data_IF_050255943227
#
_entry.id   IF_050255943227
#
_cell.length_a   1.000
_cell.length_b   1.000
_cell.length_c   1.000
_cell.angle_alpha   90.00
_cell.angle_beta   90.00
_cell.angle_gamma   90.00
#
_symmetry.space_group_name_H-M   'P 1'
#
loop_
_entity.id
_entity.type
_entity.pdbx_description
1 polymer ?
#
# COMPACT_ATOMS: atom_id res chain seq x y z
N UNK A 1 -4.69 -24.50 20.47
CA UNK A 1 -4.79 -23.62 19.53
C UNK A 1 -5.14 -22.71 20.10
N UNK A 2 -4.95 -21.19 19.71
CA UNK A 2 -5.26 -20.11 19.91
C UNK A 2 -6.28 -19.18 18.85
N UNK A 3 -7.60 -19.83 18.66
CA UNK A 3 -8.48 -18.98 17.74
C UNK A 3 -7.59 -17.46 17.29
N UNK A 4 -7.10 -17.57 16.12
CA UNK A 4 -7.39 -16.27 15.80
C UNK A 4 -8.40 -15.72 15.14
N UNK A 5 -8.73 -15.13 15.98
CA UNK A 5 -10.11 -13.70 16.18
C UNK A 5 -9.84 -12.67 14.96
N UNK A 6 -10.73 -13.07 13.46
CA UNK A 6 -10.71 -12.00 13.06
C UNK A 6 -11.46 -11.19 13.37
N UNK A 7 -10.77 -10.03 13.96
CA UNK A 7 -12.14 -8.87 14.10
C UNK A 7 -12.73 -8.37 12.99
N UNK A 8 -13.38 -7.42 13.07
CA UNK A 8 -14.60 -6.36 11.95
C UNK A 8 -13.57 -5.43 12.38
N UNK A 9 -12.96 -4.95 13.18
CA UNK A 9 -11.52 -3.79 13.35
C UNK A 9 -10.72 -4.22 12.66
N UNK A 10 -9.80 -5.34 12.76
CA UNK A 10 -8.88 -6.00 11.90
C UNK A 10 -8.94 -6.13 10.36
N UNK A 11 -10.50 -6.45 9.86
CA UNK A 11 -10.86 -6.40 8.50
C UNK A 11 -11.00 -4.66 7.84
N UNK A 12 -11.59 -3.97 8.68
CA UNK A 12 -12.04 -2.64 8.34
C UNK A 12 -10.37 -1.80 7.89
N UNK A 13 -9.68 -2.09 8.91
CA UNK A 13 -8.53 -1.21 9.22
C UNK A 13 -7.22 -1.41 7.92
N UNK A 14 -7.12 -3.28 8.16
CA UNK A 14 -6.94 -3.21 6.42
C UNK A 14 -7.03 -3.28 5.36
N UNK A 15 -7.58 -3.33 5.07
CA UNK A 15 -9.21 -2.63 4.34
C UNK A 15 -8.78 -1.03 3.27
N UNK A 16 -8.80 -0.33 4.60
CA UNK A 16 -8.53 1.50 4.40
C UNK A 16 -6.86 1.23 4.41
N UNK A 17 -5.92 0.75 4.92
CA UNK A 17 -4.57 0.68 4.77
C UNK A 17 -4.30 0.05 3.15
N UNK A 18 -5.20 -0.52 2.70
CA UNK A 18 -4.88 -0.83 1.38
C UNK A 18 -5.89 0.08 0.39
N UNK A 19 -6.34 0.36 0.52
CA UNK A 19 -7.88 1.14 -0.51
C UNK A 19 -6.97 2.84 -0.45
N UNK A 20 -6.65 3.53 0.64
CA UNK A 20 -5.93 4.59 0.32
C UNK A 20 -4.83 4.65 -0.36
N UNK A 21 -3.88 3.81 0.53
CA UNK A 21 -2.41 3.16 -0.38
C UNK A 21 -2.78 3.27 -2.37
N UNK A 22 -3.56 2.73 -2.45
CA UNK A 22 -3.94 2.01 -3.83
C UNK A 22 -4.67 3.26 -4.51
N UNK A 23 -5.48 4.25 -3.67
CA UNK A 23 -5.93 5.23 -4.16
C UNK A 23 -4.98 5.85 -4.42
N UNK A 24 -4.00 6.46 -3.80
CA UNK A 24 -2.74 7.63 -3.85
C UNK A 24 -1.77 7.09 -5.31
N UNK A 25 -1.49 5.98 -5.71
CA UNK A 25 -1.13 5.28 -6.47
C UNK A 25 -1.53 5.68 -7.72
N UNK A 26 -2.86 5.19 -8.05
CA UNK A 26 -3.93 5.35 -9.26
C UNK A 26 -3.94 6.67 -9.73
N UNK A 27 -3.74 7.80 -8.36
CA UNK A 27 -4.35 9.03 -8.92
C UNK A 27 -2.76 10.11 -9.23
N UNK A 28 -1.35 9.30 -8.94
CA UNK A 28 -0.70 9.84 -9.59
C UNK A 28 -0.21 9.26 -11.27
N UNK A 29 -0.55 7.87 -10.86
CA UNK A 29 -0.74 7.35 -12.81
C UNK A 29 -1.96 8.06 -13.33
N UNK A 30 -2.72 8.30 -12.90
CA UNK A 30 -3.78 9.24 -13.54
C UNK A 30 -3.24 10.66 -14.22
N UNK A 31 -2.51 11.39 -13.08
CA UNK A 31 -1.94 12.38 -13.08
C UNK A 31 -0.84 12.80 -13.92
N UNK A 32 0.01 11.59 -13.93
CA UNK A 32 0.73 11.13 -15.77
C UNK A 32 0.88 10.99 -16.80
N UNK A 33 -0.52 10.08 -17.07
CA UNK A 33 -1.39 10.43 -18.55
C UNK A 33 -1.67 11.58 -18.44
N UNK A 34 -2.58 12.43 -17.42
CA UNK A 34 -3.37 13.79 -17.60
C UNK A 34 -2.12 14.37 -18.56
N UNK A 35 -1.16 14.70 -18.04
CA UNK A 35 0.15 15.13 -18.04
C UNK A 35 0.38 15.00 -19.63
N UNK A 36 0.73 13.90 -19.95
CA UNK A 36 1.11 12.98 -21.25
C UNK A 36 -0.35 13.51 -22.74
N UNK A 37 -1.39 13.28 -22.10
CA UNK A 37 -2.19 14.36 -22.95
C UNK A 37 -2.81 15.71 -23.20
N UNK A 38 -1.44 16.47 -22.17
CA UNK A 38 -1.60 17.92 -22.40
C UNK A 38 -2.73 18.34 -21.70
N UNK A 39 -3.07 17.38 -20.85
CA UNK A 39 -4.05 18.05 -19.59
C UNK A 39 -3.33 18.42 -17.93
N UNK A 40 -2.47 19.71 -18.27
CA UNK A 40 -1.82 19.84 -17.29
C UNK A 40 -2.54 20.23 -15.97
N UNK A 41 -3.07 20.75 -16.19
CA UNK A 41 -4.31 21.33 -15.36
C UNK A 41 -4.75 20.75 -14.33
N UNK A 42 -5.80 19.68 -15.17
CA UNK A 42 -6.04 18.53 -14.50
C UNK A 42 -5.21 17.82 -13.26
N UNK A 43 -3.79 17.26 -13.89
CA UNK A 43 -2.42 16.72 -13.44
C UNK A 43 -2.32 17.98 -11.79
N UNK A 44 -1.88 18.89 -12.31
CA UNK A 44 -1.85 19.93 -11.06
C UNK A 44 -3.31 19.73 -9.53
N UNK A 45 -4.28 19.76 -10.35
CA UNK A 45 -5.61 19.69 -9.31
C UNK A 45 -5.33 18.04 -8.42
N UNK A 46 -4.78 17.23 -9.00
CA UNK A 46 -4.39 15.71 -8.57
C UNK A 46 -3.37 15.65 -7.25
N UNK A 47 -2.57 16.99 -7.50
CA UNK A 47 -1.68 17.15 -6.47
C UNK A 47 -1.90 16.81 -4.82
N UNK A 48 -3.35 17.85 -4.71
CA UNK A 48 -3.71 17.53 -3.59
C UNK A 48 -4.67 16.44 -2.95
N UNK A 49 -5.51 15.60 -3.98
CA UNK A 49 -6.05 14.39 -3.36
C UNK A 49 -4.80 13.51 -3.63
N UNK A 50 -3.49 13.76 -4.38
CA UNK A 50 -2.60 12.40 -3.95
C UNK A 50 -1.84 12.87 -2.26
N UNK A 51 -1.62 13.83 -2.22
CA UNK A 51 -1.05 14.66 -0.71
C UNK A 51 -2.00 13.73 0.41
N UNK A 52 -3.62 14.19 -0.12
CA UNK A 52 -4.48 13.65 1.29
C UNK A 52 -4.29 12.16 1.27
N UNK A 53 -4.74 11.30 0.05
CA UNK A 53 -4.51 9.68 0.14
C UNK A 53 -3.42 9.75 0.91
N UNK A 54 -2.30 10.38 0.42
CA UNK A 54 -0.76 9.42 0.98
C UNK A 54 -1.08 9.73 2.40
N UNK A 55 -1.15 10.57 2.99
CA UNK A 55 -1.25 10.84 4.77
C UNK A 55 -2.61 9.98 5.32
N UNK A 56 -3.77 9.91 4.30
CA UNK A 56 -4.89 8.65 4.86
C UNK A 56 -4.09 7.57 4.96
N UNK A 57 -3.38 6.90 3.98
CA UNK A 57 -2.76 6.08 4.23
C UNK A 57 -1.62 5.41 5.06
N UNK A 58 -0.79 6.58 5.07
CA UNK A 58 -0.09 6.59 6.67
C UNK A 58 -0.72 6.23 7.66
N UNK A 59 -2.09 6.98 8.49
CA UNK A 59 -2.38 7.01 9.34
C UNK A 59 -3.23 5.02 9.12
N UNK A 60 -3.66 5.10 8.72
CA UNK A 60 -4.50 3.49 7.97
C UNK A 60 -3.25 2.33 7.82
N UNK A 61 -2.18 2.73 7.82
CA UNK A 61 -1.02 1.50 7.90
C UNK A 61 -0.43 1.24 9.06
N UNK A 62 -0.91 2.49 9.96
CA UNK A 62 -0.78 2.35 11.36
C UNK A 62 -1.26 1.61 12.10
N UNK A 63 -2.88 2.18 11.86
CA UNK A 63 -3.89 1.64 12.53
C UNK A 63 -4.13 -0.38 12.14
N UNK A 64 -3.93 -0.62 11.29
CA UNK A 64 -4.22 -1.73 10.07
C UNK A 64 -2.67 -2.66 11.37
N UNK A 65 -1.49 -2.00 11.52
CA UNK A 65 -0.46 -2.98 11.93
C UNK A 65 -1.08 -3.00 13.90
N UNK A 66 -1.98 -1.89 14.78
CA UNK A 66 -2.04 -1.97 15.77
C UNK A 66 -2.86 -2.70 15.93
N UNK A 67 -3.95 -2.78 15.03
CA UNK A 67 -4.97 -3.80 14.76
C UNK A 67 -4.86 -5.27 14.32
N UNK A 68 -3.75 -5.63 13.91
CA UNK A 68 -2.65 -6.84 14.20
C UNK A 68 -2.51 -7.50 15.67
N UNK A 69 -1.78 -6.77 15.73
CA UNK A 69 -0.98 -6.87 17.16
C UNK A 69 -2.15 -7.29 18.39
N UNK A 70 -3.33 -6.56 18.10
CA UNK A 70 -4.24 -7.24 19.32
C UNK A 70 -5.14 -8.00 18.89
N UNK A 71 -5.10 -8.63 17.87
CA UNK A 71 -5.80 -9.28 17.39
C UNK A 71 -5.10 -10.98 17.17
N UNK A 72 -3.73 -10.97 16.97
CA UNK A 72 -2.47 -12.03 16.90
C UNK A 72 -1.82 -12.13 18.11
N UNK A 73 -1.76 -13.19 18.39
CA UNK A 73 -0.23 -12.91 19.39
C UNK A 73 1.15 -13.01 18.64
N UNK A 74 2.10 -12.42 19.45
CA UNK A 74 3.26 -11.27 19.08
C UNK A 74 4.10 -12.25 18.58
N UNK A 75 4.36 -13.98 19.02
CA UNK A 75 4.93 -14.95 18.92
C UNK A 75 4.22 -15.44 17.19
N UNK A 76 3.47 -14.46 16.55
CA UNK A 76 2.90 -15.34 15.50
C UNK A 76 3.61 -14.26 14.28
N UNK A 77 4.09 -13.42 14.59
CA UNK A 77 4.37 -12.33 13.53
C UNK A 77 6.13 -13.27 13.26
N UNK A 78 6.57 -13.46 14.32
CA UNK A 78 7.86 -14.03 14.25
C UNK A 78 8.06 -15.62 13.44
N UNK A 79 6.79 -16.37 14.25
CA UNK A 79 7.03 -17.65 13.52
C UNK A 79 6.47 -18.03 11.99
N UNK A 80 5.34 -17.18 11.81
CA UNK A 80 4.99 -17.36 10.50
C UNK A 80 5.19 -16.50 9.20
N UNK A 81 6.00 -17.05 7.96
CA UNK A 81 6.20 -16.88 7.15
C UNK A 81 5.41 -15.74 6.58
N UNK A 82 3.47 -15.99 6.81
CA UNK A 82 3.17 -15.10 5.78
C UNK A 82 2.99 -13.93 6.66
N UNK A 83 2.85 -13.83 8.31
CA UNK A 83 3.01 -12.28 8.56
C UNK A 83 4.40 -11.75 9.14
N UNK A 84 5.52 -12.38 8.57
CA UNK A 84 6.73 -11.55 8.80
C UNK A 84 6.58 -10.77 6.71
N UNK A 85 6.16 -11.64 5.82
CA UNK A 85 6.02 -10.95 4.86
C UNK A 85 5.19 -9.98 4.72
N UNK A 86 4.16 -9.95 5.37
CA UNK A 86 2.99 -9.05 5.42
C UNK A 86 3.76 -7.71 6.02
N UNK A 87 4.17 -8.11 7.25
CA UNK A 87 5.02 -7.32 8.07
C UNK A 87 6.07 -6.40 7.55
N UNK A 88 6.72 -7.04 6.27
CA UNK A 88 7.90 -6.50 5.30
C UNK A 88 6.95 -5.24 4.42
N UNK A 89 6.37 -5.96 4.11
CA UNK A 89 4.97 -4.75 3.13
C UNK A 89 4.60 -4.15 3.58
N UNK A 90 4.21 -4.13 5.00
CA UNK A 90 3.57 -2.72 5.47
C UNK A 90 4.42 -1.86 5.56
N UNK A 91 5.48 -2.12 6.10
CA UNK A 91 7.03 -1.23 6.48
C UNK A 91 7.19 -0.48 5.27
N UNK A 92 7.24 -1.70 3.97
CA UNK A 92 8.03 -1.14 2.78
C UNK A 92 7.04 -0.05 2.16
N UNK A 93 6.02 -0.82 2.58
CA UNK A 93 4.86 0.69 2.20
C UNK A 93 4.79 2.06 2.69
N UNK A 94 4.92 1.52 4.03
CA UNK A 94 4.68 2.90 4.79
C UNK A 94 5.79 4.10 4.24
N UNK A 95 7.32 3.50 4.00
CA UNK A 95 8.53 4.44 3.94
C UNK A 95 7.89 4.96 2.52
N UNK A 96 7.63 4.51 1.42
CA UNK A 96 7.29 4.39 0.16
C UNK A 96 6.02 5.67 0.21
N UNK A 97 5.31 5.59 1.21
CA UNK A 97 3.67 6.86 1.06
C UNK A 97 4.61 7.90 1.66
N UNK A 98 5.10 7.58 2.72
CA UNK A 98 6.11 8.54 3.68
C UNK A 98 6.28 9.64 2.83
N UNK A 99 7.38 8.97 1.49
CA UNK A 99 8.41 9.95 0.92
C UNK A 99 7.74 10.30 -0.22
N UNK A 100 6.24 9.56 -1.02
CA UNK A 100 5.22 10.53 -1.76
C UNK A 100 4.76 11.58 -1.08
N UNK A 101 4.11 11.41 0.32
CA UNK A 101 3.52 12.80 0.97
C UNK A 101 4.64 13.56 1.07
N UNK A 102 5.91 13.44 1.61
CA UNK A 102 6.58 14.40 1.44
C UNK A 102 7.12 14.95 0.36
N UNK A 103 6.88 14.59 -0.95
CA UNK A 103 7.52 15.07 -2.19
C UNK A 103 5.90 16.09 -2.12
N UNK A 104 5.49 15.72 -2.41
CA UNK A 104 4.26 16.18 -2.41
C UNK A 104 3.40 17.66 -1.35
N UNK A 105 3.97 17.44 -0.24
CA UNK A 105 4.36 18.62 0.48
C UNK A 105 5.48 19.66 0.39
N UNK A 106 6.52 19.53 -0.34
CA UNK A 106 7.57 20.08 -0.39
C UNK A 106 7.09 20.57 -1.80
N UNK A 107 6.74 19.68 -2.95
CA UNK A 107 6.43 20.63 -3.87
C UNK A 107 5.38 21.07 -4.71
N UNK A 108 4.42 20.21 -4.05
CA UNK A 108 2.90 20.59 -4.06
C UNK A 108 2.65 20.56 -5.80
N UNK A 109 1.82 21.32 -6.41
CA UNK A 109 2.09 20.88 -8.24
C UNK A 109 3.05 21.28 -9.16
N UNK A 110 3.87 21.57 -8.37
CA UNK A 110 5.40 21.53 -9.37
C UNK A 110 5.89 20.12 -9.68
N UNK A 111 5.58 19.08 -8.60
CA UNK A 111 5.63 17.85 -9.09
C UNK A 111 5.19 17.45 -10.31
N UNK A 112 4.53 17.84 -11.50
CA UNK A 112 4.26 17.84 -12.69
C UNK A 112 4.91 18.52 -13.52
N UNK A 113 5.47 19.58 -12.77
CA UNK A 113 6.45 20.77 -13.80
C UNK A 113 7.95 20.31 -13.94
N UNK A 114 8.11 19.36 -12.78
CA UNK A 114 9.39 18.63 -12.89
C UNK A 114 9.57 17.48 -13.06
N UNK A 115 10.82 17.29 -14.45
CA UNK A 115 10.69 16.00 -14.75
C UNK A 115 10.96 15.05 -13.63
N UNK A 116 12.06 15.39 -12.96
CA UNK A 116 12.64 14.17 -11.94
C UNK A 116 11.93 14.41 -11.45
N UNK A 117 11.09 15.43 -10.54
CA UNK A 117 9.93 14.90 -9.09
C UNK A 117 8.49 13.73 -9.69
N UNK A 118 8.26 14.42 -11.34
CA UNK A 118 7.11 13.60 -11.74
C UNK A 118 8.12 12.14 -11.66
N UNK A 119 9.00 12.06 -12.02
CA UNK A 119 9.85 10.19 -12.67
C UNK A 119 9.70 9.82 -10.71
N UNK A 120 10.30 10.38 -10.20
CA UNK A 120 10.30 10.11 -8.82
C UNK A 120 9.25 9.70 -8.41
N UNK A 121 7.94 10.49 -8.06
CA UNK A 121 6.58 10.45 -7.57
C UNK A 121 6.18 8.83 -8.78
N UNK A 122 6.04 8.97 -9.55
CA UNK A 122 5.78 7.53 -10.44
C UNK A 122 6.31 6.14 -10.37
N UNK A 123 7.74 6.31 -9.52
CA UNK A 123 8.26 4.63 -9.71
C UNK A 123 7.79 5.04 -8.64
N UNK A 124 7.55 5.80 -7.09
CA UNK A 124 7.26 5.62 -5.57
C UNK A 124 5.76 5.26 -5.80
N UNK A 125 4.59 5.77 -7.06
CA UNK A 125 3.57 5.34 -7.03
C UNK A 125 3.33 3.83 -7.78
N UNK A 126 4.23 3.50 -8.67
CA UNK A 126 4.26 2.42 -9.21
C UNK A 126 4.69 1.06 -7.48
N UNK A 127 5.61 1.02 -7.42
CA UNK A 127 6.82 0.58 -6.44
C UNK A 127 5.69 -0.09 -5.20
N UNK A 128 5.07 1.36 -4.63
CA UNK A 128 4.01 1.20 -3.78
C UNK A 128 2.77 0.79 -3.84
N UNK A 129 2.33 0.90 -5.08
CA UNK A 129 1.22 -0.19 -5.59
C UNK A 129 1.19 -1.49 -6.16
N UNK A 130 2.68 -1.97 -6.09
CA UNK A 130 2.60 -3.19 -6.52
C UNK A 130 2.72 -3.80 -4.86
N UNK A 131 3.54 -2.88 -3.93
CA UNK A 131 3.93 -3.53 -2.37
C UNK A 131 2.38 -3.30 -1.68
N UNK A 132 1.59 -2.89 -1.51
CA UNK A 132 0.52 -2.72 -1.53
C UNK A 132 -0.82 -4.12 -1.92
N UNK A 133 -0.69 -4.13 -3.08
CA UNK A 133 -1.26 -5.13 -3.49
C UNK A 133 -0.43 -6.44 -2.86
N UNK A 134 0.37 -6.77 -3.25
CA UNK A 134 0.97 -7.85 -2.61
C UNK A 134 0.43 -7.92 -1.29
N UNK A 135 0.53 -7.09 -0.40
CA UNK A 135 -0.06 -6.60 1.55
C UNK A 135 -1.36 -7.01 1.38
N UNK A 136 -2.14 -6.89 0.10
CA UNK A 136 -3.77 -7.20 0.18
C UNK A 136 -3.98 -8.48 -0.21
N UNK A 137 -2.81 -9.39 -1.37
CA UNK A 137 -3.26 -10.29 -1.79
C UNK A 137 -2.84 -11.32 -0.55
N UNK A 138 -1.76 -11.52 -0.10
CA UNK A 138 -1.39 -12.35 1.31
C UNK A 138 -2.18 -12.51 2.29
N UNK A 139 -3.14 -11.09 2.21
CA UNK A 139 -4.08 -11.26 3.25
C UNK A 139 -5.40 -11.99 2.75
N UNK A 140 -5.38 -11.72 1.36
CA UNK A 140 -6.62 -12.54 1.01
C UNK A 140 -6.60 -14.27 0.57
N UNK A 141 -5.19 -14.11 0.82
CA UNK A 141 -4.66 -15.58 0.56
C UNK A 141 -4.69 -16.52 1.76
N UNK A 142 -4.48 -15.95 2.87
CA UNK A 142 -4.72 -16.19 4.47
C UNK A 142 -6.01 -16.68 4.97
N UNK A 143 -6.78 -15.82 4.43
CA UNK A 143 -8.51 -16.05 4.47
C UNK A 143 -9.32 -17.01 3.75
N UNK A 144 -9.08 -16.87 2.21
CA UNK A 144 -9.74 -17.46 1.10
C UNK A 144 -8.93 -18.97 0.67
N UNK A 145 -8.01 -19.32 1.05
CA UNK A 145 -7.24 -20.09 0.43
C UNK A 145 -6.64 -20.07 -1.16
N UNK A 146 -6.78 -18.89 -1.56
CA UNK A 146 -6.61 -18.52 -2.75
C UNK A 146 -6.25 -16.97 -2.94
N UNK A 147 -5.38 -16.18 -4.15
CA UNK A 147 -5.35 -15.34 -4.40
C UNK A 147 -5.08 -14.81 -6.27
N UNK A 148 -5.63 -13.46 -6.63
CA UNK A 148 -5.08 -13.67 -8.49
C UNK A 148 -3.92 -13.38 -8.28
N UNK A 149 -3.20 -12.95 -7.06
CA UNK A 149 -1.82 -12.79 -7.48
C UNK A 149 -0.82 -13.90 -6.68
N UNK A 150 -1.55 -15.16 -7.10
CA UNK A 150 -0.75 -16.21 -6.41
C UNK A 150 0.25 -16.64 -7.00
N UNK A 151 0.55 -16.19 -8.57
CA UNK A 151 1.86 -16.81 -9.32
C UNK A 151 3.06 -15.27 -8.73
N UNK A 152 2.62 -13.92 -7.95
CA UNK A 152 3.71 -13.41 -7.52
C UNK A 152 3.78 -13.43 -6.11
N UNK A 153 3.14 -13.77 -5.38
CA UNK A 153 3.14 -14.58 -3.66
C UNK A 153 4.38 -15.74 -3.95
N UNK A 154 3.57 -16.60 -5.14
CA UNK A 154 4.82 -17.57 -5.21
C UNK A 154 6.21 -17.50 -5.49
N UNK A 155 6.47 -16.18 -6.49
CA UNK A 155 7.64 -16.05 -6.57
C UNK A 155 8.60 -15.02 -5.73
N UNK A 156 8.38 -14.14 -4.98
CA UNK A 156 8.70 -13.92 -3.30
C UNK A 156 9.24 -15.25 -2.20
N UNK A 157 9.20 -16.50 -2.63
CA UNK A 157 8.85 -17.31 -1.84
C UNK A 157 8.44 -17.57 -0.45
N UNK A 158 7.09 -17.15 -1.09
CA UNK A 158 6.16 -17.68 0.45
C UNK A 158 5.81 -18.71 0.08
N UNK A 159 6.05 -19.48 1.55
CA UNK A 159 5.43 -21.43 1.38
C UNK A 159 4.01 -20.99 1.38
N UNK A 160 3.29 -21.31 0.27
CA UNK A 160 2.22 -21.94 0.44
C UNK A 160 1.68 -23.03 1.44
N UNK A 161 0.13 -22.37 1.99
CA UNK A 161 0.08 -23.89 2.79
C UNK A 161 -0.59 -24.90 2.18
N UNK A 162 0.28 -25.90 2.47
CA UNK A 162 -0.27 -27.37 1.73
C UNK A 162 -1.64 -27.56 2.27
N UNK A 163 -2.50 -27.49 0.49
CA UNK A 163 -3.84 -28.23 0.99
C UNK A 163 -3.58 -29.12 1.43
#
# INVERSE_FOLDING_TARGET
>A
MSVAIHSAWHSMSSHFAVGFAMGASLLVIIGLIAKLIGKRDFAEKLSYPVHVMSLLSLFALILACASAVIDFPTATFAASPWFRFKTTMAILSFFIYAAMYYVFMLKRQEVWTDNAATAYVVVLAIVGGLTISLLGAAGGYMVQGHSVLDFLLKAFGVPMPRA
#
